data_IF_006093817189
#
_entry.id   IF_006093817189
#
_cell.length_a   1.000
_cell.length_b   1.000
_cell.length_c   1.000
_cell.angle_alpha   90.00
_cell.angle_beta   90.00
_cell.angle_gamma   90.00
#
_symmetry.space_group_name_H-M   'P 1'
#
loop_
_entity.id
_entity.type
_entity.pdbx_description
1 polymer ?
#
# COMPACT_ATOMS: atom_id res chain seq x y z
N UNK A 1 -11.00 4.45 36.94
CA UNK A 1 -9.84 5.43 35.88
C UNK A 1 -9.93 4.40 34.79
N UNK A 2 -10.51 3.81 34.22
CA UNK A 2 -9.84 2.80 33.18
C UNK A 2 -8.96 2.72 32.57
N UNK A 3 -7.64 2.36 32.49
CA UNK A 3 -6.22 2.16 31.89
C UNK A 3 -6.77 1.52 30.41
N UNK A 4 -6.70 2.58 30.04
CA UNK A 4 -6.91 2.61 28.47
C UNK A 4 -5.24 2.63 28.08
N UNK A 5 -4.73 1.22 28.04
CA UNK A 5 -3.57 0.82 27.52
C UNK A 5 -3.70 1.27 26.03
N UNK A 6 -3.17 1.62 25.09
CA UNK A 6 -3.32 1.84 23.57
C UNK A 6 -3.45 0.27 23.08
N UNK A 7 -4.02 -0.33 22.62
CA UNK A 7 -4.54 -1.30 21.69
C UNK A 7 -2.93 -1.41 20.51
N UNK A 8 -1.85 -1.95 20.84
CA UNK A 8 -0.99 -2.29 19.69
C UNK A 8 -1.75 -2.55 18.40
N UNK A 9 -0.93 -0.80 17.80
CA UNK A 9 -1.10 -1.24 16.15
C UNK A 9 -0.89 -2.37 15.65
N UNK A 10 -1.80 -3.69 15.77
CA UNK A 10 -2.28 -4.71 15.63
C UNK A 10 -1.79 -4.92 14.08
N UNK A 11 -0.18 -5.91 13.24
CA UNK A 11 -0.46 -6.45 12.50
C UNK A 11 -1.00 -8.19 12.72
N UNK A 12 -1.83 -8.07 11.65
CA UNK A 12 -3.07 -9.06 11.06
C UNK A 12 -2.40 -9.59 10.14
N UNK A 13 -2.88 -11.12 9.79
CA UNK A 13 -2.85 -11.65 8.75
C UNK A 13 -4.20 -11.91 7.82
N UNK A 14 -4.45 -11.40 6.56
CA UNK A 14 -5.54 -11.51 6.12
C UNK A 14 -5.72 -12.47 4.69
N UNK A 15 -6.40 -12.88 3.97
CA UNK A 15 -6.73 -13.67 2.85
C UNK A 15 -6.67 -12.55 2.02
N UNK A 16 -5.98 -13.04 0.58
CA UNK A 16 -5.14 -12.16 -0.12
C UNK A 16 -6.68 -11.39 -0.92
N UNK A 17 -7.76 -12.35 -0.75
CA UNK A 17 -9.20 -11.64 -1.29
C UNK A 17 -9.53 -10.15 -0.81
N UNK A 18 -9.76 -10.95 0.95
CA UNK A 18 -10.06 -9.65 1.51
C UNK A 18 -9.26 -8.27 1.08
N UNK A 19 -7.72 -8.48 1.03
CA UNK A 19 -6.79 -7.45 1.04
C UNK A 19 -7.37 -6.72 -0.54
N UNK A 20 -7.13 -7.53 -1.02
CA UNK A 20 -7.99 -6.90 -2.63
C UNK A 20 -9.11 -6.38 -2.62
N UNK A 21 -10.10 -6.93 -1.95
CA UNK A 21 -11.26 -6.11 -1.63
C UNK A 21 -11.17 -4.85 -0.73
N UNK A 22 -10.42 -4.80 -0.07
CA UNK A 22 -10.59 -3.62 0.83
C UNK A 22 -9.76 -2.52 0.30
N UNK A 23 -8.41 -2.81 -1.09
CA UNK A 23 -8.23 -1.85 -1.94
C UNK A 23 -8.98 -1.24 -2.79
N UNK A 24 -10.16 -2.64 -3.64
CA UNK A 24 -10.99 -2.27 -4.35
C UNK A 24 -11.97 -1.11 -3.83
N UNK A 25 -12.17 -1.17 -2.15
CA UNK A 25 -13.39 0.04 -1.37
C UNK A 25 -12.66 1.26 -1.57
N UNK A 26 -11.43 1.08 -1.22
CA UNK A 26 -10.66 2.70 -1.31
C UNK A 26 -11.03 3.05 -2.41
N UNK A 27 -10.19 2.39 -3.52
CA UNK A 27 -10.09 2.92 -5.07
C UNK A 27 -11.72 3.72 -5.39
N UNK A 28 -12.36 2.63 -4.97
CA UNK A 28 -13.94 3.08 -5.50
C UNK A 28 -14.90 4.05 -5.02
N UNK A 29 -14.49 4.28 -3.63
CA UNK A 29 -14.87 5.43 -3.10
C UNK A 29 -14.15 6.92 -2.58
N UNK A 30 -12.88 6.55 -3.02
CA UNK A 30 -11.75 7.37 -3.01
C UNK A 30 -11.46 8.23 -2.25
N UNK A 31 -11.37 7.35 -0.94
CA UNK A 31 -10.90 7.61 0.55
C UNK A 31 -9.80 8.10 0.91
N UNK A 32 -9.02 7.01 0.45
CA UNK A 32 -7.71 6.88 0.60
C UNK A 32 -6.27 6.97 -0.55
N UNK A 33 -5.45 7.62 -0.19
CA UNK A 33 -4.26 8.04 -1.39
C UNK A 33 -3.61 6.05 -1.19
N UNK A 34 -3.60 5.74 -2.39
CA UNK A 34 -3.21 4.76 -2.34
C UNK A 34 -1.28 4.45 -2.69
N UNK A 35 -0.43 4.06 -2.06
CA UNK A 35 0.98 4.23 -2.63
C UNK A 35 0.93 2.59 -3.25
N UNK A 36 1.24 2.19 -3.85
CA UNK A 36 1.59 1.26 -4.53
C UNK A 36 3.54 1.13 -4.48
N UNK A 37 4.09 0.06 -3.50
CA UNK A 37 5.62 -0.09 -3.56
C UNK A 37 6.15 -0.86 -3.93
N UNK A 38 6.94 -1.03 -4.81
CA UNK A 38 8.10 -2.56 -5.57
C UNK A 38 8.59 -3.03 -4.20
N UNK A 39 9.38 -4.41 -4.40
CA UNK A 39 10.22 -5.08 -3.86
C UNK A 39 11.11 -4.71 -3.49
N UNK A 40 11.24 -4.57 -2.69
CA UNK A 40 12.61 -3.92 -1.56
C UNK A 40 12.49 -2.59 -1.32
N UNK A 41 11.61 -1.83 -1.62
CA UNK A 41 10.84 -0.45 -0.95
C UNK A 41 10.11 -0.74 0.26
N UNK A 42 9.64 -1.75 0.62
CA UNK A 42 8.69 -1.98 1.51
C UNK A 42 9.01 -1.62 2.94
N UNK A 43 10.46 -1.54 3.56
CA UNK A 43 10.50 -1.22 4.63
C UNK A 43 10.94 0.41 4.71
N UNK A 44 11.71 1.09 3.38
CA UNK A 44 11.64 2.59 3.50
C UNK A 44 10.11 2.90 3.35
N UNK A 45 9.17 3.11 2.76
CA UNK A 45 7.75 2.94 2.47
C UNK A 45 7.49 3.08 3.86
N UNK A 46 7.47 2.38 4.61
CA UNK A 46 7.04 2.30 5.99
C UNK A 46 7.82 3.24 7.05
N UNK A 47 8.81 3.46 6.63
CA UNK A 47 9.64 4.24 7.91
C UNK A 47 9.14 5.92 7.29
N UNK A 48 9.04 6.14 6.02
CA UNK A 48 8.09 7.12 5.79
C UNK A 48 6.44 7.72 6.20
N UNK A 49 5.97 6.52 6.06
CA UNK A 49 4.73 6.59 6.37
C UNK A 49 4.31 6.49 7.87
N UNK A 50 5.38 6.13 8.95
CA UNK A 50 4.96 6.09 10.26
C UNK A 50 5.03 7.13 10.79
N UNK A 51 4.79 8.31 10.34
CA UNK A 51 4.35 9.63 10.78
C UNK A 51 2.88 10.29 10.49
N UNK A 52 2.55 9.08 9.69
CA UNK A 52 0.71 9.33 9.05
C UNK A 52 -0.37 9.08 9.58
N UNK A 53 -1.11 9.52 10.49
CA UNK A 53 -2.31 8.61 11.08
C UNK A 53 -2.77 7.75 10.13
N UNK A 54 -3.46 6.54 10.81
CA UNK A 54 -4.05 5.92 10.17
C UNK A 54 -3.69 4.95 8.83
N UNK A 55 -2.55 5.10 8.49
CA UNK A 55 -2.33 4.29 7.50
C UNK A 55 -2.10 2.74 7.93
N UNK A 56 -2.43 2.11 6.86
CA UNK A 56 -2.28 0.82 6.79
C UNK A 56 -1.62 0.21 5.35
N UNK A 57 -0.09 -0.80 5.65
CA UNK A 57 0.06 -1.26 4.98
C UNK A 57 -0.05 -2.77 4.61
N UNK A 58 -0.33 -2.97 3.42
CA UNK A 58 -0.51 -4.59 2.67
C UNK A 58 0.44 -5.51 2.36
N UNK A 59 1.35 -6.33 3.00
CA UNK A 59 2.82 -6.97 2.43
C UNK A 59 2.35 -8.43 1.85
N UNK A 60 2.95 -7.86 0.10
CA UNK A 60 2.14 -9.18 -0.54
C UNK A 60 3.93 -9.81 -1.02
N UNK A 61 3.23 -11.26 -0.61
CA UNK A 61 4.73 -12.28 -1.09
C UNK A 61 4.51 -13.20 -1.94
N UNK A 62 3.47 -12.87 -2.74
CA UNK A 62 2.71 -13.70 -3.66
C UNK A 62 2.21 -15.45 -2.95
N UNK A 63 1.62 -14.86 -1.43
CA UNK A 63 0.96 -15.82 -0.79
C UNK A 63 -0.39 -15.51 -0.92
N UNK A 64 -1.33 -16.40 -0.94
CA UNK A 64 -2.88 -16.97 -0.60
C UNK A 64 -3.08 -15.72 0.50
N UNK A 65 -2.44 -15.21 1.30
CA UNK A 65 -2.39 -14.60 2.83
C UNK A 65 -1.69 -13.31 2.40
N UNK A 66 -2.22 -12.18 3.15
CA UNK A 66 -1.62 -10.49 2.79
C UNK A 66 -1.22 -10.17 4.30
N UNK A 67 0.03 -9.59 5.27
CA UNK A 67 0.15 -8.92 6.07
C UNK A 67 -0.46 -7.48 6.02
N UNK A 68 -0.74 -7.69 7.24
CA UNK A 68 -1.50 -6.21 7.27
C UNK A 68 -1.11 -5.41 8.28
N UNK A 69 -0.73 -4.26 8.22
CA UNK A 69 0.13 -3.57 9.49
C UNK A 69 -0.30 -2.26 9.68
N UNK A 70 -0.16 -1.72 10.31
CA UNK A 70 0.64 0.00 10.52
C UNK A 70 1.57 0.58 11.05
N UNK A 71 2.51 -0.47 11.64
CA UNK A 71 3.82 -0.80 12.22
C UNK A 71 4.93 -0.84 11.31
N UNK A 72 5.90 0.34 11.03
CA UNK A 72 7.13 0.44 10.15
C UNK A 72 7.99 -0.78 10.50
N UNK A 73 8.18 -1.16 11.83
CA UNK A 73 9.00 -1.72 12.53
C UNK A 73 8.82 -3.22 11.76
N UNK A 74 7.46 -3.46 12.37
CA UNK A 74 7.11 -5.08 11.13
C UNK A 74 7.09 -5.18 9.90
N UNK A 75 7.04 -4.40 9.15
CA UNK A 75 7.52 -4.34 7.83
C UNK A 75 8.99 -4.42 7.53
N UNK A 76 9.88 -3.72 7.97
CA UNK A 76 11.13 -3.55 8.37
C UNK A 76 11.15 -4.93 8.41
N UNK A 77 11.27 -5.91 9.52
CA UNK A 77 11.36 -7.32 9.86
C UNK A 77 10.90 -8.22 9.00
N UNK A 78 9.69 -8.02 8.30
CA UNK A 78 8.87 -8.87 7.25
C UNK A 78 9.73 -8.80 6.39
N UNK A 79 10.27 -7.98 5.38
CA UNK A 79 11.02 -7.35 4.18
C UNK A 79 12.14 -8.25 4.48
N UNK A 80 12.78 -7.76 5.62
CA UNK A 80 14.21 -8.46 5.71
C UNK A 80 14.12 -9.82 5.92
N UNK A 81 13.19 -10.27 6.14
CA UNK A 81 13.24 -12.02 6.56
C UNK A 81 12.87 -12.74 4.73
N UNK A 82 11.81 -11.68 3.78
CA UNK A 82 11.60 -12.17 2.62
C UNK A 82 12.70 -11.60 1.83
N UNK A 83 13.86 -11.17 2.16
CA UNK A 83 14.90 -10.99 1.37
C UNK A 83 15.02 -9.58 0.74
N UNK A 84 13.82 -8.67 0.88
CA UNK A 84 13.51 -7.33 0.32
C UNK A 84 12.76 -8.45 -1.14
N UNK A 85 12.00 -9.11 -1.17
CA UNK A 85 10.99 -9.57 -1.88
C UNK A 85 9.37 -9.78 -2.08
N UNK A 86 9.64 -8.70 -0.55
CA UNK A 86 8.14 -8.12 -0.31
C UNK A 86 7.71 -6.49 -1.20
N UNK A 87 6.84 -7.17 -2.45
CA UNK A 87 5.56 -5.90 -2.70
C UNK A 87 4.77 -5.34 -1.35
N UNK A 88 3.92 -4.21 -1.74
CA UNK A 88 3.32 -3.54 -0.62
C UNK A 88 2.53 -2.77 -1.55
N UNK A 89 1.13 -2.94 -0.72
CA UNK A 89 0.26 -1.28 -1.16
C UNK A 89 -0.17 -0.97 0.13
N UNK A 90 0.15 0.36 0.17
CA UNK A 90 -0.09 1.40 1.31
C UNK A 90 -1.52 1.91 1.25
N UNK A 91 -2.28 1.94 2.03
CA UNK A 91 -3.80 2.84 2.07
C UNK A 91 -3.35 3.83 3.27
N UNK A 92 -3.16 5.28 2.80
CA UNK A 92 -3.56 6.02 3.89
C UNK A 92 -5.09 7.08 3.85
N UNK A 93 -5.56 7.73 4.65
CA UNK A 93 -6.73 8.04 4.57
C UNK A 93 -6.53 9.66 3.97
N UNK A 94 -7.72 9.80 3.08
CA UNK A 94 -7.11 11.59 2.71
C UNK A 94 -7.37 12.63 3.64
N UNK A 95 -8.08 11.80 5.10
CA UNK A 95 -7.96 13.22 6.54
C UNK A 95 -6.41 13.27 6.55
N UNK A 96 -5.39 13.21 6.05
CA UNK A 96 -4.31 13.11 5.82
C UNK A 96 -3.92 14.33 5.36
N UNK A 97 -4.38 14.62 4.57
CA UNK A 97 -4.03 15.85 3.59
C UNK A 97 -3.39 15.56 2.37
N UNK A 98 -3.12 16.34 1.43
CA UNK A 98 -2.38 16.19 -0.18
C UNK A 98 -1.16 16.60 0.68
N UNK A 99 -0.77 17.24 1.26
CA UNK A 99 0.21 17.92 1.67
C UNK A 99 1.47 16.96 2.01
N UNK A 100 1.13 16.65 3.60
CA UNK A 100 1.55 15.90 3.89
C UNK A 100 1.80 14.35 3.32
N UNK A 101 1.19 14.08 2.41
CA UNK A 101 1.19 13.11 1.66
C UNK A 101 3.12 13.53 0.74
N UNK A 102 2.31 14.67 0.32
CA UNK A 102 3.57 15.25 -0.98
C UNK A 102 4.85 15.18 -0.52
N UNK A 103 4.79 15.69 0.87
CA UNK A 103 6.00 15.74 2.06
C UNK A 103 6.64 14.48 1.88
N UNK A 104 5.86 13.47 2.36
CA UNK A 104 6.36 11.86 2.81
C UNK A 104 6.76 11.08 1.61
N UNK A 105 6.41 11.33 0.54
CA UNK A 105 6.73 11.10 -0.46
C UNK A 105 7.71 11.66 -1.40
N UNK A 106 7.75 12.83 -1.34
CA UNK A 106 8.45 14.29 -2.76
C UNK A 106 7.56 14.04 -3.84
N UNK A 107 6.51 13.95 -4.05
CA UNK A 107 5.87 14.02 -5.48
C UNK A 107 4.86 14.66 -5.01
N UNK A 108 4.22 15.69 -5.64
CA UNK A 108 3.02 16.38 -6.04
C UNK A 108 2.55 16.01 -6.21
N UNK A 109 0.92 16.60 -5.32
CA UNK A 109 -0.23 15.84 -5.64
C UNK A 109 -1.24 16.78 -5.70
N UNK A 110 -1.96 17.13 -6.94
CA UNK A 110 -3.19 17.60 -7.14
C UNK A 110 -4.39 17.89 -6.04
N UNK A 111 -4.61 18.83 -5.73
CA UNK A 111 -5.74 19.21 -4.18
C UNK A 111 -6.94 19.10 -5.06
N UNK A 112 -6.75 18.91 -6.15
CA UNK A 112 -8.39 18.82 -6.88
C UNK A 112 -8.81 16.94 -6.88
N UNK A 113 -7.95 16.32 -6.50
CA UNK A 113 -8.63 14.99 -5.69
C UNK A 113 -8.61 14.28 -7.34
N UNK A 114 -7.86 15.08 -8.29
CA UNK A 114 -7.55 13.82 -9.25
C UNK A 114 -6.65 12.36 -9.56
N UNK A 115 -5.65 12.44 -8.74
CA UNK A 115 -4.80 11.95 -8.06
C UNK A 115 -5.04 11.14 -6.92
N UNK A 116 -5.48 9.87 -6.51
CA UNK A 116 -5.37 9.21 -5.80
C UNK A 116 -4.25 8.02 -5.35
N UNK A 117 -3.32 7.89 -6.67
CA UNK A 117 -2.54 6.78 -6.90
C UNK A 117 -1.27 6.59 -6.80
N UNK A 118 -0.18 6.47 -5.88
CA UNK A 118 1.15 7.25 -5.78
C UNK A 118 1.92 5.54 -6.52
N UNK A 119 2.85 6.19 -7.60
CA UNK A 119 3.33 4.73 -7.86
C UNK A 119 4.78 4.87 -7.42
N UNK A 120 4.88 3.94 -6.82
CA UNK A 120 6.46 4.28 -6.44
C UNK A 120 7.51 3.51 -7.48
N UNK A 121 8.40 4.05 -7.58
CA UNK A 121 9.79 3.73 -8.32
C UNK A 121 10.64 3.23 -7.95
N UNK A 122 11.55 2.35 -8.05
CA UNK A 122 13.06 1.67 -7.95
C UNK A 122 13.76 2.01 -9.20
N UNK A 123 15.12 2.77 -9.36
CA UNK A 123 15.59 3.33 -10.63
C UNK A 123 14.96 3.42 -11.68
N UNK A 124 13.19 3.98 -11.52
CA UNK A 124 12.37 4.90 -12.41
C UNK A 124 11.85 3.35 -13.28
N UNK A 125 11.80 2.08 -12.93
CA UNK A 125 10.75 1.23 -13.28
C UNK A 125 9.66 1.12 -12.32
N UNK A 126 8.46 1.39 -12.72
CA UNK A 126 7.46 1.04 -12.39
C UNK A 126 6.49 -0.35 -12.36
N UNK A 127 7.13 -0.49 -11.86
CA UNK A 127 5.98 -1.91 -11.08
C UNK A 127 4.87 -1.93 -10.39
N UNK A 128 3.99 -2.73 -10.59
CA UNK A 128 2.84 -2.69 -9.89
C UNK A 128 2.92 -3.87 -9.27
N UNK A 129 2.33 -4.02 -7.56
CA UNK A 129 2.26 -5.24 -6.82
C UNK A 129 1.09 -6.16 -7.65
N UNK A 130 1.06 -7.22 -7.30
CA UNK A 130 0.08 -8.28 -8.33
C UNK A 130 -1.41 -8.11 -7.55
N UNK A 131 -1.40 -7.98 -5.84
CA UNK A 131 -2.24 -7.71 -5.21
C UNK A 131 -2.76 -6.03 -5.49
N UNK A 132 -2.42 -4.77 -6.07
CA UNK A 132 -2.78 -3.87 -6.86
C UNK A 132 -3.78 -4.33 -7.75
N UNK A 133 -3.13 -4.82 -8.39
CA UNK A 133 -3.91 -5.45 -9.83
C UNK A 133 -5.14 -5.95 -9.68
N UNK A 134 -4.73 -6.89 -8.84
CA UNK A 134 -6.08 -7.54 -8.57
C UNK A 134 -7.55 -7.08 -7.96
N UNK A 135 -6.73 -5.72 -6.99
CA UNK A 135 -8.22 -4.99 -6.76
C UNK A 135 -8.21 -3.79 -7.70
N UNK A 136 -7.45 -3.39 -8.42
CA UNK A 136 -8.30 -3.11 -9.81
C UNK A 136 -8.98 -3.76 -10.89
N UNK A 137 -8.79 -4.98 -10.89
CA UNK A 137 -10.14 -5.94 -11.77
C UNK A 137 -10.82 -5.78 -11.13
N UNK A 138 -11.43 -5.60 -9.68
CA UNK A 138 -12.50 -5.90 -9.21
C UNK A 138 -13.63 -4.49 -9.27
N UNK A 139 -12.35 -3.23 -9.95
CA UNK A 139 -13.22 -2.11 -10.10
C UNK A 139 -13.24 -1.38 -11.48
N UNK A 140 -12.09 -1.73 -12.15
CA UNK A 140 -11.88 -1.66 -13.72
C UNK A 140 -11.21 -2.44 -14.18
N UNK A 141 -11.97 -3.67 -15.06
CA UNK A 141 -11.30 -5.15 -15.21
C UNK A 141 -10.33 -4.58 -16.34
N UNK A 142 -10.81 -3.49 -17.42
CA UNK A 142 -10.07 -3.01 -18.33
C UNK A 142 -8.50 -2.58 -18.05
N UNK A 143 -8.87 -1.91 -16.85
CA UNK A 143 -7.38 -1.39 -16.66
C UNK A 143 -6.41 -1.83 -16.52
N UNK A 144 -7.01 -3.13 -14.93
CA UNK A 144 -6.41 -3.86 -14.94
C UNK A 144 -5.69 -5.01 -15.84
N UNK A 145 -6.46 -5.40 -16.90
CA UNK A 145 -5.87 -6.15 -18.43
C UNK A 145 -4.66 -5.03 -19.05
N UNK A 146 -5.09 -3.53 -18.98
CA UNK A 146 -3.99 -3.11 -19.04
C UNK A 146 -2.03 -2.62 -18.27
N UNK A 147 -2.92 -3.11 -17.46
CA UNK A 147 -1.79 -2.91 -16.40
C UNK A 147 -1.09 -4.53 -16.04
N UNK A 148 -1.73 -5.36 -16.50
CA UNK A 148 -1.05 -6.62 -16.85
C UNK A 148 0.10 -7.09 -18.15
N UNK A 149 -0.86 -6.45 -19.27
CA UNK A 149 0.00 -5.96 -20.50
C UNK A 149 1.25 -5.34 -20.32
N UNK A 150 1.07 -4.48 -19.97
CA UNK A 150 2.53 -3.17 -19.42
C UNK A 150 3.44 -3.25 -18.67
N UNK A 151 3.03 -4.20 -17.39
CA UNK A 151 3.77 -4.41 -16.63
C UNK A 151 4.54 -5.47 -16.54
N UNK A 152 5.55 -5.86 -16.52
CA UNK A 152 6.16 -7.80 -15.80
C UNK A 152 5.41 -8.08 -14.45
N UNK A 153 4.50 -8.66 -14.06
CA UNK A 153 4.06 -8.90 -13.09
C UNK A 153 4.66 -9.59 -11.82
N UNK A 154 5.25 -8.42 -10.99
CA UNK A 154 6.48 -9.14 -9.50
C UNK A 154 5.69 -10.06 -8.67
N UNK A 155 5.61 -11.01 -8.58
CA UNK A 155 5.31 -11.95 -7.29
C UNK A 155 5.97 -11.69 -6.09
#
# INVERSE_FOLDING_TARGET
>A
MSDQSPKPAGASVISREEAAQSIATALKDHTHFIATVPPGMAGDAAELLEGLPGFVMMLDQGMDTVLTTSSAAIVAATDGLAARQSAAVALVPKTVGTTAISECFGQEIPDDGSQDILNLSDDGDVAFPTLFIDAVDLVDPLGAAQMRGQGRPIS
#
